data_IF_242680645288
#
_entry.id   IF_242680645288
#
_cell.length_a   1.000
_cell.length_b   1.000
_cell.length_c   1.000
_cell.angle_alpha   90.00
_cell.angle_beta   90.00
_cell.angle_gamma   90.00
#
_symmetry.space_group_name_H-M   'P 1'
#
loop_
_entity.id
_entity.type
_entity.pdbx_description
1 polymer ?
#
# COMPACT_ATOMS: atom_id res chain seq x y z
N UNK A 1 -16.27 14.84 59.32
CA UNK A 1 -15.34 14.19 58.76
C UNK A 1 -16.06 12.58 57.96
N UNK A 2 -16.46 12.81 57.20
CA UNK A 2 -17.35 11.88 56.19
C UNK A 2 -15.77 10.94 55.33
N UNK A 3 -15.67 9.59 55.70
CA UNK A 3 -14.97 8.49 55.18
C UNK A 3 -15.31 8.53 53.65
N UNK A 4 -13.92 8.81 52.91
CA UNK A 4 -14.71 8.19 50.96
C UNK A 4 -14.07 6.09 51.14
N UNK A 5 -15.18 5.83 51.07
CA UNK A 5 -14.97 4.19 50.42
C UNK A 5 -13.96 4.18 49.04
N UNK A 6 -12.40 3.47 49.48
CA UNK A 6 -12.15 3.22 47.89
C UNK A 6 -12.69 2.10 47.30
N UNK A 7 -12.92 1.86 46.07
CA UNK A 7 -13.58 1.16 45.24
C UNK A 7 -13.02 1.10 44.37
N UNK A 8 -12.08 -0.06 44.41
CA UNK A 8 -11.05 -0.89 43.54
C UNK A 8 -11.65 -1.26 42.55
N UNK A 9 -11.70 -0.66 41.28
CA UNK A 9 -11.67 -1.56 39.83
C UNK A 9 -10.99 -2.24 38.89
N UNK A 10 -10.90 -3.56 39.13
CA UNK A 10 -9.78 -4.62 38.16
C UNK A 10 -10.51 -4.50 36.94
N UNK A 11 -9.47 -3.48 36.12
CA UNK A 11 -10.02 -3.62 34.34
C UNK A 11 -8.85 -4.42 33.85
N UNK A 12 -10.17 -5.99 34.05
CA UNK A 12 -9.36 -6.95 33.19
C UNK A 12 -9.44 -6.39 31.46
N UNK A 13 -8.47 -6.13 30.75
CA UNK A 13 -8.20 -5.61 29.71
C UNK A 13 -8.33 -6.99 28.79
N UNK A 14 -9.25 -7.14 28.25
CA UNK A 14 -9.36 -8.32 27.26
C UNK A 14 -9.43 -7.24 25.91
N UNK A 15 -8.26 -7.41 25.39
CA UNK A 15 -7.36 -6.74 24.05
C UNK A 15 -7.98 -7.56 22.88
N UNK A 16 -9.11 -7.39 22.08
CA UNK A 16 -9.96 -8.31 20.98
C UNK A 16 -8.92 -7.97 19.83
N UNK A 17 -8.19 -8.64 19.63
CA UNK A 17 -7.23 -8.48 18.27
C UNK A 17 -8.44 -8.31 16.75
N UNK A 18 -8.70 -7.02 17.06
CA UNK A 18 -9.35 -6.51 15.64
C UNK A 18 -8.17 -6.02 14.12
N UNK A 19 -7.93 -6.70 13.55
CA UNK A 19 -6.93 -6.46 12.36
C UNK A 19 -6.82 -5.07 11.46
N UNK A 20 -5.60 -4.79 12.50
CA UNK A 20 -5.71 -3.38 11.56
C UNK A 20 -4.67 -3.71 10.85
N UNK A 21 -4.25 -2.77 9.43
CA UNK A 21 -3.31 -2.88 8.73
C UNK A 21 -2.42 -2.25 10.00
N UNK A 22 -1.10 -2.72 10.35
CA UNK A 22 -0.37 -1.76 10.92
C UNK A 22 0.63 -1.20 10.31
N UNK A 23 0.82 -0.02 10.00
CA UNK A 23 1.91 0.84 9.65
C UNK A 23 3.37 0.44 10.51
N UNK A 24 4.04 -0.21 9.51
CA UNK A 24 5.52 -0.18 9.81
C UNK A 24 6.71 1.01 9.18
N UNK A 25 6.57 1.23 8.42
CA UNK A 25 7.06 2.58 7.89
C UNK A 25 6.47 3.62 6.82
N UNK A 26 6.54 4.59 6.54
CA UNK A 26 6.09 5.75 5.46
C UNK A 26 6.55 6.91 4.87
N UNK A 27 6.61 7.24 3.44
CA UNK A 27 7.04 8.45 3.55
C UNK A 27 6.59 9.09 2.35
N UNK A 28 6.33 10.23 2.17
CA UNK A 28 5.40 10.79 1.17
C UNK A 28 6.32 11.68 0.94
N UNK A 29 7.35 12.10 1.02
CA UNK A 29 8.72 13.14 0.77
C UNK A 29 8.43 14.44 1.29
N UNK A 30 7.01 14.91 1.69
CA UNK A 30 6.61 16.94 1.35
C UNK A 30 7.13 17.02 2.49
N UNK A 31 7.59 16.77 3.71
CA UNK A 31 8.56 17.23 5.12
C UNK A 31 10.20 17.47 4.36
N UNK A 32 10.65 17.39 3.09
CA UNK A 32 11.54 17.38 2.85
C UNK A 32 12.23 18.57 2.26
N UNK A 33 13.22 19.21 2.26
CA UNK A 33 14.15 20.09 1.64
C UNK A 33 14.13 19.46 0.09
N UNK A 34 13.77 20.80 -0.84
CA UNK A 34 14.13 20.14 -2.28
C UNK A 34 15.40 20.40 -2.11
N UNK A 35 16.21 19.30 -3.68
CA UNK A 35 17.56 19.43 -3.89
C UNK A 35 18.27 17.50 -3.59
N UNK A 36 19.16 17.63 -3.50
CA UNK A 36 19.60 16.11 -3.26
C UNK A 36 18.96 15.76 -1.73
N UNK A 37 18.54 14.12 -2.26
CA UNK A 37 17.72 13.59 -0.97
C UNK A 37 18.74 14.02 0.39
N UNK A 38 20.30 13.02 0.08
CA UNK A 38 21.37 12.93 1.53
C UNK A 38 20.56 12.06 2.53
N UNK A 39 20.81 12.02 3.27
CA UNK A 39 19.91 11.42 4.64
C UNK A 39 18.72 11.72 5.23
N UNK A 40 17.95 12.95 4.73
CA UNK A 40 17.28 12.92 4.88
C UNK A 40 15.56 11.64 5.07
N UNK A 41 15.07 11.86 5.98
CA UNK A 41 14.08 10.38 6.48
C UNK A 41 14.68 9.39 6.69
N UNK A 42 16.49 9.59 6.96
CA UNK A 42 16.92 8.30 7.27
C UNK A 42 17.50 7.34 6.06
N UNK A 43 17.26 7.83 5.08
CA UNK A 43 17.96 7.26 3.51
C UNK A 43 19.41 7.31 3.66
N UNK A 44 19.46 6.21 3.44
CA UNK A 44 21.05 5.85 3.08
C UNK A 44 21.57 5.73 1.79
N UNK A 45 22.34 5.43 0.79
CA UNK A 45 23.02 5.03 -0.86
C UNK A 45 24.14 4.08 -0.41
N UNK A 46 24.69 3.43 -1.62
CA UNK A 46 25.45 2.23 -1.79
C UNK A 46 25.17 2.71 -3.30
N UNK A 47 26.72 3.24 -3.37
CA UNK A 47 26.82 3.60 -4.69
C UNK A 47 26.26 5.04 -5.43
N UNK A 48 26.85 5.01 -6.08
CA UNK A 48 25.74 6.55 -7.56
C UNK A 48 27.11 7.88 -6.64
N UNK A 49 25.97 9.27 -7.38
CA UNK A 49 26.43 10.33 -6.48
C UNK A 49 25.45 10.92 -5.93
N UNK A 50 25.59 11.90 -5.37
CA UNK A 50 24.46 12.37 -4.32
C UNK A 50 23.38 12.74 -5.62
N UNK A 51 23.35 13.63 -6.89
CA UNK A 51 22.85 13.70 -7.75
C UNK A 51 21.91 13.24 -8.11
N UNK A 52 22.06 11.72 -7.92
CA UNK A 52 21.45 10.74 -8.74
C UNK A 52 20.14 10.45 -7.97
N UNK A 53 20.08 11.30 -6.71
CA UNK A 53 18.69 10.83 -5.76
C UNK A 53 18.47 12.40 -5.31
N UNK A 54 16.95 12.76 -5.90
CA UNK A 54 16.85 14.43 -5.51
C UNK A 54 15.52 14.33 -4.97
N UNK A 55 14.89 15.28 -4.05
CA UNK A 55 13.90 15.93 -3.19
C UNK A 55 13.15 16.82 -4.70
N UNK A 56 12.20 16.16 -5.31
CA UNK A 56 12.07 17.54 -6.09
C UNK A 56 10.09 17.64 -6.29
N UNK A 57 9.39 18.67 -6.77
CA UNK A 57 8.41 18.77 -7.32
C UNK A 57 8.17 18.11 -8.31
N UNK A 58 7.28 17.16 -8.53
CA UNK A 58 6.69 16.55 -9.54
C UNK A 58 5.27 16.27 -9.98
N UNK A 59 4.19 16.74 -10.44
CA UNK A 59 3.22 16.78 -10.49
C UNK A 59 2.22 17.58 -9.43
N UNK A 60 3.18 18.72 -9.16
CA UNK A 60 2.36 18.75 -7.51
C UNK A 60 1.23 19.03 -7.18
N UNK A 61 0.08 18.86 -8.20
CA UNK A 61 -1.18 19.16 -7.45
C UNK A 61 -1.31 17.11 -6.60
N UNK A 62 -0.84 16.80 -7.10
CA UNK A 62 -1.18 15.33 -6.89
C UNK A 62 -0.01 14.83 -5.79
N UNK A 63 1.15 14.61 -6.05
CA UNK A 63 2.01 14.75 -5.03
C UNK A 63 2.53 15.88 -4.16
N UNK A 64 3.21 16.33 -4.76
CA UNK A 64 3.48 17.79 -4.10
C UNK A 64 5.24 17.03 -4.40
N UNK A 65 6.02 16.80 -3.09
CA UNK A 65 7.60 16.73 -3.18
C UNK A 65 7.30 15.16 -3.20
N UNK A 66 8.33 14.48 -4.57
CA UNK A 66 8.51 13.19 -4.48
C UNK A 66 10.12 12.80 -4.81
N UNK A 67 10.75 11.55 -4.44
CA UNK A 67 12.08 11.39 -4.73
C UNK A 67 11.92 10.79 -6.23
N UNK A 68 12.83 11.51 -6.40
CA UNK A 68 13.59 11.59 -8.05
C UNK A 68 14.37 11.48 -8.19
N UNK A 69 14.66 10.67 -9.69
CA UNK A 69 16.58 9.81 -9.68
C UNK A 69 16.18 10.46 -11.14
N UNK A 70 16.93 11.39 -11.58
CA UNK A 70 17.33 11.98 -12.55
C UNK A 70 18.69 11.92 -13.01
N UNK A 71 19.02 10.03 -13.54
CA UNK A 71 19.92 9.68 -13.81
C UNK A 71 20.96 10.10 -14.52
N UNK A 72 22.41 10.46 -15.32
CA UNK A 72 23.01 10.93 -16.47
C UNK A 72 23.49 9.83 -16.47
N UNK A 73 24.52 8.93 -15.68
CA UNK A 73 25.19 8.18 -15.26
C UNK A 73 24.75 6.82 -15.46
N UNK A 74 25.95 6.15 -15.51
CA UNK A 74 25.69 3.79 -15.56
C UNK A 74 26.01 3.63 -14.09
N UNK A 75 26.45 4.65 -13.38
CA UNK A 75 26.66 4.03 -11.92
C UNK A 75 25.73 3.47 -11.18
N UNK A 76 25.40 2.00 -10.37
CA UNK A 76 24.04 1.93 -10.40
C UNK A 76 24.09 2.50 -8.83
N UNK A 77 23.11 2.80 -8.20
CA UNK A 77 22.81 3.01 -7.27
C UNK A 77 21.36 2.14 -6.39
N UNK A 78 21.69 2.29 -4.83
CA UNK A 78 20.77 1.39 -4.42
C UNK A 78 20.58 2.82 -2.93
N UNK A 79 19.05 3.35 -2.41
CA UNK A 79 18.41 3.89 -1.95
C UNK A 79 18.15 2.87 -0.71
N UNK A 80 18.28 3.16 0.36
CA UNK A 80 17.68 2.12 1.61
C UNK A 80 17.82 3.03 2.97
N UNK A 81 16.61 2.28 3.63
CA UNK A 81 16.43 2.61 5.02
C UNK A 81 17.25 1.08 5.81
N UNK A 82 18.20 1.44 6.62
CA UNK A 82 19.27 0.33 6.91
C UNK A 82 17.95 -0.40 8.04
N UNK A 83 17.54 -1.65 7.80
CA UNK A 83 16.95 -2.09 9.18
C UNK A 83 15.66 -1.30 9.48
N UNK A 84 14.87 -0.42 8.90
CA UNK A 84 13.78 0.29 9.53
C UNK A 84 12.74 -0.77 9.54
N UNK A 85 12.27 -1.69 8.19
CA UNK A 85 11.13 -2.62 9.03
C UNK A 85 11.74 -3.85 9.98
N UNK A 86 12.88 -3.89 10.66
CA UNK A 86 13.23 -5.31 11.17
C UNK A 86 12.85 -4.96 12.90
N UNK A 87 12.75 -3.89 13.10
CA UNK A 87 11.98 -3.97 14.60
C UNK A 87 10.34 -3.85 14.83
N UNK A 88 9.45 -2.77 14.03
CA UNK A 88 8.08 -2.60 13.81
C UNK A 88 8.29 -3.92 13.20
N UNK A 89 8.13 -5.05 12.44
CA UNK A 89 8.28 -6.50 11.87
C UNK A 89 8.22 -7.58 13.09
N UNK A 90 8.90 -7.46 13.84
CA UNK A 90 9.21 -8.39 14.95
C UNK A 90 8.37 -7.82 16.01
N UNK A 91 7.63 -6.21 16.19
CA UNK A 91 6.79 -6.28 17.09
C UNK A 91 5.16 -5.49 16.52
N UNK A 92 5.05 -6.80 15.54
CA UNK A 92 3.41 -6.75 14.48
C UNK A 92 2.58 -7.27 15.27
N UNK A 93 1.62 -6.78 15.54
CA UNK A 93 0.21 -7.58 16.04
C UNK A 93 0.01 -8.84 15.73
N UNK A 94 -0.05 -9.42 16.49
CA UNK A 94 -0.04 -10.77 16.53
C UNK A 94 -1.23 -11.93 15.36
N UNK A 95 -0.82 -12.22 14.01
CA UNK A 95 -1.78 -12.44 12.97
C UNK A 95 -1.62 -12.02 12.08
N UNK A 96 -1.03 -10.81 11.91
CA UNK A 96 -0.65 -9.93 10.68
C UNK A 96 0.83 -10.33 9.80
N UNK A 97 0.80 -11.01 9.27
CA UNK A 97 1.85 -11.90 9.05
C UNK A 97 1.90 -12.02 7.40
N UNK A 98 1.09 -11.13 7.15
CA UNK A 98 1.64 -10.17 5.41
C UNK A 98 2.17 -9.19 5.22
N UNK A 99 3.54 -8.69 4.52
CA UNK A 99 3.94 -7.82 4.60
C UNK A 99 3.85 -7.07 3.49
N UNK A 100 2.79 -5.96 3.34
CA UNK A 100 2.08 -5.12 2.40
C UNK A 100 3.23 -3.59 1.85
N UNK A 101 3.97 -3.67 1.21
CA UNK A 101 4.77 -2.85 0.98
C UNK A 101 4.60 -2.47 -0.72
N UNK A 102 3.81 -1.07 -0.49
CA UNK A 102 3.58 -0.51 -1.63
C UNK A 102 4.33 1.53 -1.54
N UNK A 103 4.50 1.67 -3.50
CA UNK A 103 5.02 3.16 -3.41
C UNK A 103 4.17 3.14 -4.80
N UNK A 104 4.20 4.80 -5.11
CA UNK A 104 3.49 5.28 -6.58
C UNK A 104 4.77 4.97 -7.43
N UNK A 105 4.69 4.82 -8.31
CA UNK A 105 6.13 5.10 -9.39
C UNK A 105 6.12 5.71 -10.24
N UNK A 106 6.79 6.61 -10.45
CA UNK A 106 7.10 7.49 -11.84
C UNK A 106 7.55 6.13 -12.63
N UNK A 107 7.58 6.22 -14.10
CA UNK A 107 7.69 5.53 -14.92
C UNK A 107 9.27 6.75 -15.85
N UNK A 108 8.82 7.09 -16.34
CA UNK A 108 9.71 8.45 -16.41
C UNK A 108 10.28 7.86 -17.89
N UNK A 109 11.39 8.45 -18.05
CA UNK A 109 11.49 8.10 -19.54
C UNK A 109 13.54 7.55 -20.20
N UNK A 110 14.19 6.68 -20.63
CA UNK A 110 15.41 6.60 -21.08
C UNK A 110 15.61 7.37 -22.50
N UNK A 111 17.02 7.67 -22.32
CA UNK A 111 17.94 7.63 -23.47
C UNK A 111 19.21 6.33 -23.83
N UNK A 112 19.07 5.58 -22.81
CA UNK A 112 20.58 5.04 -22.68
C UNK A 112 19.87 3.40 -23.31
N UNK A 113 20.53 2.34 -23.96
CA UNK A 113 20.74 1.42 -23.98
C UNK A 113 20.16 0.39 -23.45
N UNK A 114 20.55 0.63 -22.23
CA UNK A 114 19.72 0.01 -20.47
C UNK A 114 19.67 1.20 -19.49
N UNK A 115 18.42 0.87 -18.85
CA UNK A 115 17.92 1.80 -17.46
C UNK A 115 17.29 0.96 -16.96
N UNK A 116 17.19 1.00 -15.63
CA UNK A 116 16.06 0.08 -14.74
C UNK A 116 15.70 1.01 -13.91
N UNK A 117 14.91 0.60 -13.42
CA UNK A 117 14.64 1.11 -11.58
C UNK A 117 13.64 -0.24 -10.72
N UNK A 118 14.31 -0.33 -9.94
CA UNK A 118 13.53 -1.09 -9.31
C UNK A 118 13.02 -1.23 -7.10
N UNK A 119 12.26 -1.55 -7.24
CA UNK A 119 11.45 -1.71 -5.56
C UNK A 119 11.69 -2.65 -5.05
N UNK A 120 12.36 -2.97 -3.98
CA UNK A 120 12.65 -4.11 -3.70
C UNK A 120 12.46 -4.41 -2.02
N UNK A 121 11.94 -5.27 -1.18
CA UNK A 121 12.13 -5.90 -0.17
C UNK A 121 12.97 -7.28 -0.21
N UNK A 122 13.43 -6.74 1.36
CA UNK A 122 14.57 -7.40 1.68
C UNK A 122 14.29 -8.11 3.49
N UNK A 123 15.37 -9.47 3.65
CA UNK A 123 14.93 -9.80 5.13
C UNK A 123 16.34 -10.74 5.27
N UNK A 124 15.76 -11.18 6.79
CA UNK A 124 16.45 -11.61 7.71
C UNK A 124 17.43 -12.74 7.13
N UNK A 125 19.02 -13.69 6.62
CA UNK A 125 19.32 -14.37 6.38
C UNK A 125 20.93 -13.99 6.45
N UNK A 126 21.53 -14.64 5.09
CA UNK A 126 23.02 -14.16 4.75
C UNK A 126 22.98 -12.85 4.03
N UNK A 127 23.65 -12.15 3.51
CA UNK A 127 23.91 -10.49 2.78
C UNK A 127 22.40 -10.60 1.99
N UNK A 128 21.88 -9.82 2.89
CA UNK A 128 20.82 -9.31 1.87
C UNK A 128 19.74 -10.02 1.11
N UNK A 129 18.75 -11.02 2.11
CA UNK A 129 18.02 -11.76 1.32
C UNK A 129 16.90 -11.32 0.53
N UNK A 130 16.36 -11.29 -0.60
CA UNK A 130 15.42 -11.12 -1.60
C UNK A 130 14.50 -11.04 -1.06
N UNK A 131 13.26 -10.81 -0.40
CA UNK A 131 12.07 -11.63 -0.77
C UNK A 131 11.38 -11.68 -2.17
N UNK A 132 11.60 -9.91 -2.86
CA UNK A 132 10.97 -9.89 -4.04
C UNK A 132 11.54 -7.91 -4.38
N UNK A 133 11.54 -8.31 -6.09
CA UNK A 133 11.79 -7.08 -6.47
C UNK A 133 10.97 -6.75 -7.75
N UNK A 134 10.16 -5.48 -7.48
CA UNK A 134 9.31 -5.05 -8.85
C UNK A 134 10.81 -4.57 -9.69
N UNK A 135 10.82 -4.54 -10.54
CA UNK A 135 11.73 -4.09 -12.13
C UNK A 135 10.99 -3.82 -12.78
N UNK A 136 11.91 -2.10 -12.76
CA UNK A 136 11.06 -1.73 -14.77
C UNK A 136 11.97 -1.56 -15.20
N UNK A 137 12.42 -1.72 -16.82
CA UNK A 137 12.94 -2.06 -17.79
C UNK A 137 12.32 -0.73 -18.34
N UNK A 138 13.10 0.61 -18.40
CA UNK A 138 12.89 1.51 -18.68
C UNK A 138 13.02 1.43 -20.60
N UNK A 139 13.84 0.52 -20.87
CA UNK A 139 13.59 0.73 -22.63
C UNK A 139 12.74 -0.71 -22.99
N UNK A 140 12.55 -1.58 -22.18
CA UNK A 140 11.55 -2.60 -22.73
C UNK A 140 10.29 -2.08 -22.02
N UNK A 141 10.21 -1.21 -21.07
CA UNK A 141 9.20 -0.50 -20.69
C UNK A 141 7.81 -1.79 -20.01
N UNK A 142 8.75 -2.62 -19.37
CA UNK A 142 8.65 -3.93 -19.14
C UNK A 142 8.81 -3.71 -17.53
N UNK A 143 7.86 -4.71 -16.52
CA UNK A 143 7.95 -4.75 -15.23
C UNK A 143 8.21 -6.46 -15.00
N UNK A 144 9.26 -6.78 -14.52
CA UNK A 144 9.57 -8.09 -13.99
C UNK A 144 9.64 -8.12 -12.55
N UNK A 145 9.09 -9.67 -11.76
CA UNK A 145 9.25 -9.79 -10.26
C UNK A 145 10.61 -10.66 -10.71
N UNK A 146 11.69 -9.84 -9.31
CA UNK A 146 13.04 -11.02 -9.34
C UNK A 146 12.94 -11.22 -7.50
N UNK A 147 13.39 -12.61 -7.09
CA UNK A 147 13.03 -13.08 -5.93
C UNK A 147 13.75 -14.17 -5.39
N UNK A 148 14.03 -14.47 -4.71
CA UNK A 148 14.33 -15.87 -4.07
C UNK A 148 13.64 -16.71 -3.94
N UNK A 149 13.70 -17.76 -4.89
CA UNK A 149 12.80 -18.98 -4.62
C UNK A 149 12.89 -19.81 -3.41
N UNK A 150 11.65 -20.20 -3.42
CA UNK A 150 11.30 -21.88 -1.79
C UNK A 150 12.11 -22.82 -2.81
N UNK A 151 12.76 -23.62 -1.44
CA UNK A 151 13.74 -25.00 -2.27
C UNK A 151 14.60 -24.59 -3.21
N UNK A 152 15.14 -23.93 -3.12
CA UNK A 152 16.48 -23.09 -4.22
C UNK A 152 16.63 -21.65 -4.05
N UNK A 153 17.86 -21.78 -3.52
CA UNK A 153 18.79 -20.22 -2.53
C UNK A 153 19.08 -19.45 -4.31
N UNK A 154 18.71 -20.14 -5.47
CA UNK A 154 18.80 -19.20 -6.41
C UNK A 154 17.90 -17.85 -6.69
N UNK A 155 18.57 -16.51 -7.24
CA UNK A 155 17.64 -15.76 -7.48
C UNK A 155 16.54 -16.32 -9.18
N UNK A 156 15.51 -15.64 -8.98
CA UNK A 156 14.58 -16.15 -10.15
C UNK A 156 13.70 -15.10 -10.71
N UNK A 157 13.64 -14.47 -11.88
CA UNK A 157 13.06 -13.84 -12.57
C UNK A 157 11.85 -14.13 -13.74
N UNK A 158 10.54 -13.22 -13.27
CA UNK A 158 9.55 -13.31 -14.05
C UNK A 158 8.77 -12.23 -14.51
N UNK A 159 8.81 -12.35 -16.00
CA UNK A 159 8.16 -11.24 -16.49
C UNK A 159 6.83 -11.26 -16.04
N UNK A 160 6.13 -9.68 -16.08
CA UNK A 160 4.68 -9.16 -15.41
C UNK A 160 3.78 -8.59 -16.30
N UNK A 161 4.40 -7.65 -17.04
CA UNK A 161 3.47 -7.10 -17.84
C UNK A 161 4.37 -6.10 -18.98
N UNK A 162 4.58 -5.66 -19.94
CA UNK A 162 4.77 -4.73 -20.99
C UNK A 162 4.37 -3.81 -21.58
N UNK A 163 4.98 -2.96 -22.57
CA UNK A 163 4.38 -1.69 -23.20
C UNK A 163 3.56 -0.61 -21.99
N UNK A 164 4.23 -0.75 -20.95
CA UNK A 164 3.96 0.68 -19.90
C UNK A 164 4.31 2.21 -20.24
N UNK A 165 3.43 3.15 -20.35
CA UNK A 165 3.64 4.17 -20.70
C UNK A 165 4.33 5.22 -19.61
N UNK A 166 5.85 5.95 -20.76
CA UNK A 166 5.97 6.64 -20.28
C UNK A 166 5.77 7.80 -19.35
N UNK A 167 6.24 8.36 -18.58
CA UNK A 167 5.67 9.51 -17.75
C UNK A 167 4.83 9.21 -17.11
N UNK A 168 4.40 8.06 -16.29
CA UNK A 168 3.08 7.58 -15.76
C UNK A 168 3.69 7.06 -14.03
N UNK A 169 2.45 7.70 -13.42
CA UNK A 169 2.38 7.54 -11.96
C UNK A 169 1.88 5.65 -11.95
N UNK A 170 2.53 5.06 -11.32
CA UNK A 170 1.68 3.80 -11.44
C UNK A 170 1.93 3.26 -9.90
N UNK A 171 0.79 2.86 -9.16
CA UNK A 171 0.86 2.12 -8.15
C UNK A 171 1.61 1.04 -8.01
N UNK A 172 2.32 0.63 -7.34
CA UNK A 172 3.20 -0.75 -7.27
C UNK A 172 2.98 -1.71 -5.63
N UNK A 173 2.80 -2.30 -5.41
CA UNK A 173 2.80 -3.09 -4.13
C UNK A 173 3.42 -4.82 -3.99
N UNK A 174 4.09 -5.00 -3.27
CA UNK A 174 4.56 -6.33 -2.73
C UNK A 174 3.80 -7.07 -1.77
N UNK A 175 3.27 -8.06 -2.13
CA UNK A 175 2.57 -8.89 -0.76
C UNK A 175 3.41 -10.01 -0.91
N UNK A 176 3.84 -10.22 0.43
CA UNK A 176 4.90 -11.27 1.20
C UNK A 176 3.88 -11.87 2.60
N UNK A 177 4.03 -13.31 2.22
CA UNK A 177 2.76 -13.96 3.34
C UNK A 177 4.06 -14.68 4.41
N UNK A 178 4.51 -14.10 5.79
CA UNK A 178 5.32 -14.95 6.34
C UNK A 178 4.98 -16.21 5.85
N UNK A 179 4.39 -17.22 6.92
CA UNK A 179 3.70 -18.50 6.83
C UNK A 179 3.93 -18.84 5.63
N UNK A 180 3.57 -18.44 4.52
CA UNK A 180 3.49 -19.52 3.36
C UNK A 180 4.65 -19.57 2.69
N UNK A 181 5.12 -17.94 2.90
CA UNK A 181 6.23 -17.70 1.65
C UNK A 181 5.93 -17.07 0.39
N UNK A 182 4.22 -17.38 -0.02
CA UNK A 182 3.58 -16.47 -1.05
C UNK A 182 3.85 -15.45 -1.29
N UNK A 183 4.16 -14.96 -2.82
CA UNK A 183 4.53 -13.54 -2.99
C UNK A 183 3.59 -12.87 -3.92
N UNK A 184 2.71 -11.93 -4.00
CA UNK A 184 2.18 -11.31 -4.70
C UNK A 184 2.39 -9.90 -5.19
N UNK A 185 2.17 -9.78 -6.85
CA UNK A 185 2.42 -8.17 -7.17
C UNK A 185 1.56 -7.43 -7.63
N UNK A 186 1.12 -6.07 -6.80
CA UNK A 186 0.17 -5.27 -7.77
C UNK A 186 1.15 -4.67 -8.47
N UNK A 187 0.01 -4.34 -9.92
CA UNK A 187 1.04 -2.93 -10.38
C UNK A 187 -0.45 -2.74 -11.23
N UNK A 188 -0.61 -1.38 -10.34
CA UNK A 188 -1.96 -0.31 -11.20
C UNK A 188 -3.36 -1.00 -10.83
N UNK A 189 -4.28 -1.63 -11.45
CA UNK A 189 -5.10 -2.53 -10.73
C UNK A 189 -5.17 -4.11 -10.65
N UNK A 190 -3.75 -4.22 -11.50
CA UNK A 190 -3.77 -5.55 -12.31
C UNK A 190 -2.65 -6.80 -11.04
N UNK A 191 -2.70 -7.95 -10.57
CA UNK A 191 -2.10 -8.95 -9.56
C UNK A 191 -1.63 -10.04 -10.17
N UNK A 192 -0.82 -10.02 -9.47
CA UNK A 192 0.45 -11.39 -10.20
C UNK A 192 0.92 -12.34 -9.11
N UNK A 193 0.68 -13.63 -9.25
CA UNK A 193 1.38 -14.60 -8.31
C UNK A 193 0.09 -15.41 -7.92
N UNK A 194 0.35 -16.58 -6.86
CA UNK A 194 1.27 -16.44 -5.90
C UNK A 194 2.63 -16.81 -6.97
N UNK A 195 3.46 -16.59 -6.36
CA UNK A 195 4.76 -16.71 -6.82
C UNK A 195 5.74 -17.28 -5.48
N UNK A 196 5.94 -18.48 -5.42
CA UNK A 196 6.69 -19.46 -4.38
C UNK A 196 7.66 -18.89 -3.67
N UNK A 197 7.86 -18.19 -2.54
CA UNK A 197 8.84 -17.43 -2.66
C UNK A 197 9.45 -18.51 -1.11
N UNK A 198 10.22 -17.90 -0.46
CA UNK A 198 10.96 -18.46 0.83
C UNK A 198 9.76 -18.36 2.30
N UNK A 199 9.66 -19.34 3.20
CA UNK A 199 8.42 -18.57 4.39
C UNK A 199 9.38 -18.16 5.48
N UNK A 200 9.15 -17.52 6.40
CA UNK A 200 9.67 -17.77 7.60
C UNK A 200 11.02 -16.39 7.78
N UNK A 201 10.80 -15.48 6.56
CA UNK A 201 11.80 -14.52 6.55
C UNK A 201 11.29 -12.99 6.90
N UNK A 202 12.03 -12.50 7.83
CA UNK A 202 11.44 -11.52 8.38
C UNK A 202 11.74 -10.03 7.46
N UNK A 203 11.05 -9.51 6.89
CA UNK A 203 11.25 -8.40 6.28
C UNK A 203 12.25 -7.51 7.54
N UNK A 204 13.28 -7.01 6.63
CA UNK A 204 14.49 -6.25 7.26
C UNK A 204 14.49 -4.46 6.33
N UNK A 205 13.96 -4.40 5.56
CA UNK A 205 14.40 -3.30 4.45
C UNK A 205 13.65 -3.34 3.32
N UNK A 206 13.73 -1.95 3.03
CA UNK A 206 12.96 -1.65 1.55
C UNK A 206 14.12 -0.70 0.76
N UNK A 207 14.40 -1.00 -0.42
CA UNK A 207 15.27 -0.34 -1.57
C UNK A 207 14.80 0.04 -2.43
N UNK A 208 15.39 0.91 -2.81
CA UNK A 208 14.91 1.61 -4.30
C UNK A 208 16.41 1.67 -4.99
N UNK A 209 16.60 0.71 -6.02
CA UNK A 209 17.27 0.77 -6.60
C UNK A 209 17.16 1.56 -8.68
N UNK A 210 18.17 1.94 -8.89
CA UNK A 210 18.53 2.77 -10.33
C UNK A 210 19.80 2.36 -10.46
N UNK A 211 19.67 1.90 -12.14
CA UNK A 211 21.11 2.05 -12.61
C UNK A 211 21.00 1.41 -13.94
N UNK A 212 22.07 0.76 -14.91
CA UNK A 212 22.26 0.32 -16.27
C UNK A 212 22.29 1.76 -17.26
N UNK A 213 22.06 2.73 -16.67
CA UNK A 213 22.45 4.09 -17.80
C UNK A 213 21.58 5.76 -17.25
N UNK A 214 21.36 6.15 -18.33
CA UNK A 214 20.90 7.22 -18.14
C UNK A 214 19.46 7.44 -18.10
N UNK A 215 18.34 7.49 -17.21
CA UNK A 215 16.91 7.34 -17.09
C UNK A 215 16.21 9.05 -16.01
N UNK A 216 15.14 8.74 -16.12
CA UNK A 216 14.14 9.53 -15.12
C UNK A 216 13.18 8.83 -14.75
N UNK A 217 13.21 8.59 -13.55
CA UNK A 217 12.23 8.31 -12.68
C UNK A 217 11.98 8.82 -11.06
N UNK A 218 10.38 8.65 -10.70
CA UNK A 218 10.63 8.98 -9.44
C UNK A 218 9.60 8.22 -7.91
N UNK A 219 9.75 8.04 -6.63
CA UNK A 219 8.76 7.18 -6.06
C UNK A 219 8.23 8.24 -5.33
N UNK A 220 7.19 7.79 -4.93
CA UNK A 220 6.25 8.67 -3.78
C UNK A 220 5.46 7.54 -2.87
N UNK A 221 4.32 7.79 -1.47
CA UNK A 221 3.39 7.30 -1.14
C UNK A 221 3.94 5.90 -0.76
N UNK A 222 5.64 6.06 -0.54
CA UNK A 222 5.93 4.96 -0.04
C UNK A 222 5.64 4.61 1.83
N UNK A 223 4.94 3.01 1.75
CA UNK A 223 3.84 2.44 2.97
C UNK A 223 4.33 1.67 2.72
N UNK A 224 4.80 0.85 4.08
CA UNK A 224 5.34 -0.55 4.75
C UNK A 224 3.90 -0.89 5.25
N UNK A 225 3.40 -1.93 5.57
CA UNK A 225 2.38 -2.77 6.59
C UNK A 225 2.42 -3.94 6.83
N UNK A 226 2.45 -4.18 8.27
CA UNK A 226 2.07 -5.73 8.63
C UNK A 226 0.59 -5.74 8.44
N UNK A 227 0.10 -6.72 7.81
CA UNK A 227 -1.49 -7.27 7.14
C UNK A 227 -2.03 -8.35 7.55
N UNK A 228 -3.24 -8.63 8.06
CA UNK A 228 -3.98 -10.44 8.70
C UNK A 228 -4.34 -10.87 7.20
N UNK A 229 -4.89 -10.41 6.19
CA UNK A 229 -5.33 -10.81 5.17
C UNK A 229 -4.96 -9.47 3.77
N UNK A 230 -4.41 -10.31 2.89
CA UNK A 230 -4.23 -9.22 1.48
C UNK A 230 -5.23 -9.50 0.63
N UNK A 231 -6.57 -8.13 1.32
CA UNK A 231 -7.72 -8.33 0.06
C UNK A 231 -6.60 -7.53 -1.48
N UNK A 232 -6.58 -8.93 -2.33
CA UNK A 232 -6.31 -8.77 -3.75
C UNK A 232 -7.15 -9.01 -4.03
N UNK A 233 -8.09 -7.87 -4.60
CA UNK A 233 -8.98 -7.39 -5.51
C UNK A 233 -9.00 -7.97 -6.74
N UNK A 234 -10.02 -9.08 -6.83
CA UNK A 234 -10.57 -9.81 -7.99
C UNK A 234 -11.97 -9.13 -8.15
N UNK A 235 -12.21 -7.82 -9.02
CA UNK A 235 -13.04 -7.21 -8.80
C UNK A 235 -14.55 -7.51 -8.19
N UNK A 236 -14.64 -8.08 -7.12
CA UNK A 236 -15.88 -8.33 -6.08
C UNK A 236 -15.73 -6.80 -4.81
N UNK A 237 -16.79 -5.79 -5.73
CA UNK A 237 -17.47 -5.03 -5.00
C UNK A 237 -18.33 -5.52 -3.77
N UNK A 238 -17.77 -6.16 -2.87
CA UNK A 238 -18.69 -6.76 -1.72
C UNK A 238 -18.06 -7.73 -0.73
N UNK A 239 -17.21 -7.81 -0.86
CA UNK A 239 -16.03 -8.49 0.11
C UNK A 239 -14.68 -7.87 0.78
N UNK A 240 -14.77 -6.99 1.35
CA UNK A 240 -13.51 -6.57 2.03
C UNK A 240 -14.11 -7.25 3.78
N UNK A 241 -12.70 -8.19 4.04
CA UNK A 241 -12.91 -8.93 5.36
C UNK A 241 -13.30 -9.92 6.11
N UNK A 242 -13.93 -10.70 4.54
CA UNK A 242 -14.98 -11.51 4.47
C UNK A 242 -16.13 -12.06 5.11
N UNK A 243 -17.04 -10.31 4.81
CA UNK A 243 -18.06 -10.03 5.25
C UNK A 243 -18.70 -9.55 3.68
N UNK A 244 -19.88 -10.49 3.61
CA UNK A 244 -20.48 -9.96 2.28
C UNK A 244 -21.41 -8.82 2.35
N UNK A 245 -21.27 -7.21 1.84
CA UNK A 245 -21.88 -6.25 1.55
C UNK A 245 -22.46 -5.94 0.25
N UNK A 246 -23.88 -5.96 0.27
CA UNK A 246 -24.43 -5.45 -1.04
C UNK A 246 -25.22 -4.36 -0.85
N UNK A 247 -24.94 -3.08 -1.82
CA UNK A 247 -26.06 -2.14 -1.40
C UNK A 247 -26.75 -1.77 -2.95
N UNK A 248 -27.64 -1.74 -2.99
CA UNK A 248 -28.75 -1.61 -4.07
C UNK A 248 -30.38 -1.07 -4.06
N UNK A 249 -31.24 -0.09 -4.93
CA UNK A 249 -30.52 -0.03 -6.44
C UNK A 249 -29.06 0.39 -6.46
N UNK A 250 -28.24 0.17 -7.15
CA UNK A 250 -26.91 1.14 -7.84
C UNK A 250 -27.04 0.94 -9.68
N UNK A 251 -27.23 1.70 -10.20
CA UNK A 251 -27.62 3.50 -9.56
C UNK A 251 -28.86 3.70 -8.75
N UNK A 252 -28.97 4.24 -7.75
CA UNK A 252 -29.77 4.51 -6.88
C UNK A 252 -30.57 5.80 -7.42
N UNK A 253 -31.82 6.06 -6.81
CA UNK A 253 -32.97 7.03 -7.41
C UNK A 253 -33.56 7.76 -5.94
N UNK A 254 -33.95 7.35 -5.16
CA UNK A 254 -34.51 7.87 -3.88
C UNK A 254 -34.07 6.94 -2.60
N UNK A 255 -33.33 5.74 -2.75
CA UNK A 255 -33.39 5.01 -1.33
C UNK A 255 -31.85 3.90 -1.64
N UNK A 256 -31.48 3.65 -0.90
CA UNK A 256 -30.24 2.61 -1.28
C UNK A 256 -30.64 1.82 -0.15
N UNK A 257 -30.82 0.31 0.12
CA UNK A 257 -30.69 -0.96 0.66
C UNK A 257 -29.36 -1.20 1.39
N UNK A 258 -29.32 -1.70 2.45
CA UNK A 258 -27.99 -2.27 2.13
C UNK A 258 -28.45 -4.20 3.07
N UNK A 259 -27.61 -4.50 2.30
CA UNK A 259 -27.99 -6.33 2.51
C UNK A 259 -26.50 -6.76 3.33
N UNK A 260 -26.12 -7.46 4.46
CA UNK A 260 -24.73 -7.30 5.47
C UNK A 260 -24.96 -8.66 5.85
N UNK A 261 -23.87 -9.82 6.07
CA UNK A 261 -23.98 -10.42 6.69
C UNK A 261 -24.09 -10.66 8.63
N UNK A 262 -23.99 -9.35 8.73
CA UNK A 262 -23.93 -8.54 10.13
C UNK A 262 -24.50 -7.10 10.19
N UNK A 263 -25.41 -6.92 11.05
CA UNK A 263 -26.16 -6.40 11.46
C UNK A 263 -25.40 -4.84 11.14
N UNK A 264 -25.90 -3.68 10.51
CA UNK A 264 -25.10 -2.74 10.24
C UNK A 264 -25.58 -1.47 11.81
N UNK A 265 -24.50 -1.13 12.63
CA UNK A 265 -24.36 -0.25 13.56
C UNK A 265 -24.28 1.51 13.11
N UNK A 266 -23.83 1.82 11.79
CA UNK A 266 -23.59 3.19 11.48
C UNK A 266 -23.27 3.07 10.13
N UNK A 267 -23.91 4.05 9.51
CA UNK A 267 -23.43 4.72 8.44
C UNK A 267 -22.96 6.15 7.84
N UNK A 268 -21.92 6.41 7.27
CA UNK A 268 -21.87 7.68 6.91
C UNK A 268 -21.68 7.10 5.39
N UNK A 269 -22.37 8.61 4.03
CA UNK A 269 -22.09 8.95 3.44
C UNK A 269 -21.22 10.17 2.82
N UNK A 270 -20.25 10.10 2.45
CA UNK A 270 -18.98 11.41 1.60
C UNK A 270 -19.20 11.04 -0.12
N UNK A 271 -19.28 12.39 -0.81
CA UNK A 271 -19.37 12.52 -2.28
C UNK A 271 -17.59 12.55 -2.32
N UNK A 272 -17.77 12.75 -4.28
CA UNK A 272 -16.31 12.67 -4.70
C UNK A 272 -15.10 13.61 -3.81
N UNK A 273 -15.49 14.52 -3.48
CA UNK A 273 -14.86 15.40 -2.88
C UNK A 273 -14.47 15.38 -1.45
N UNK A 274 -15.16 14.28 -0.61
CA UNK A 274 -14.90 14.10 0.54
C UNK A 274 -15.37 14.92 1.60
N UNK A 275 -16.65 15.57 0.77
CA UNK A 275 -17.31 16.08 1.99
C UNK A 275 -18.28 15.54 2.21
N UNK A 276 -18.38 15.70 3.72
CA UNK A 276 -19.21 15.20 4.98
C UNK A 276 -21.03 15.21 4.29
N UNK A 277 -21.39 14.31 4.22
CA UNK A 277 -23.28 14.57 3.67
C UNK A 277 -23.44 14.25 4.93
N UNK A 278 -23.61 15.27 5.78
CA UNK A 278 -24.70 14.24 7.34
C UNK A 278 -25.96 13.74 6.50
N UNK A 279 -26.10 12.42 6.93
CA UNK A 279 -27.53 11.68 6.64
C UNK A 279 -27.57 11.62 8.23
N UNK A 280 -28.82 12.17 8.52
CA UNK A 280 -30.02 11.32 9.73
C UNK A 280 -29.36 9.99 9.93
N UNK A 281 -29.51 9.58 10.93
CA UNK A 281 -29.40 8.10 11.22
C UNK A 281 -30.32 7.82 11.90
N UNK A 282 -30.52 7.13 10.49
CA UNK A 282 -32.35 6.60 10.14
C UNK A 282 -32.26 5.45 11.19
N UNK A 283 -33.65 5.58 11.87
CA UNK A 283 -33.98 4.42 12.97
C UNK A 283 -33.81 2.94 12.22
N UNK A 284 -33.93 3.13 10.96
CA UNK A 284 -33.63 1.90 9.86
C UNK A 284 -32.37 1.90 8.92
N UNK A 285 -31.99 0.71 9.67
CA UNK A 285 -29.96 1.14 8.78
C UNK A 285 -30.16 -0.26 7.74
N UNK A 286 -30.98 -0.50 7.32
CA UNK A 286 -31.15 -1.35 6.19
C UNK A 286 -31.81 -0.90 4.97
N UNK A 287 -32.17 0.57 4.93
CA UNK A 287 -32.84 1.64 3.76
C UNK A 287 -32.61 2.75 4.30
N UNK A 288 -31.70 3.64 3.23
CA UNK A 288 -31.34 4.85 3.27
C UNK A 288 -31.67 5.77 2.58
N UNK A 289 -32.69 6.78 2.97
CA UNK A 289 -33.22 7.84 1.98
C UNK A 289 -31.71 8.57 1.80
N UNK A 290 -32.04 8.45 0.14
CA UNK A 290 -30.30 9.39 -0.68
C UNK A 290 -31.18 10.52 -1.56
N UNK A 291 -32.91 10.56 -1.53
CA UNK A 291 -33.43 11.06 -2.63
C UNK A 291 -32.72 12.64 -2.66
N UNK A 292 -32.21 13.40 -1.36
CA UNK A 292 -32.08 14.24 -1.22
C UNK A 292 -30.47 14.66 -1.97
N UNK A 293 -29.73 13.80 -2.22
CA UNK A 293 -28.71 13.28 -3.06
C UNK A 293 -28.32 14.15 -4.33
N UNK A 294 -27.43 15.12 -5.08
CA UNK A 294 -27.37 15.53 -6.18
C UNK A 294 -26.64 14.15 -6.84
N UNK A 295 -26.69 14.20 -7.95
CA UNK A 295 -26.80 13.23 -9.12
C UNK A 295 -25.08 13.02 -9.10
N UNK A 296 -24.32 12.03 -8.73
CA UNK A 296 -22.54 11.83 -8.60
C UNK A 296 -22.47 10.54 -8.23
N UNK A 297 -21.29 10.77 -7.93
CA UNK A 297 -20.70 9.30 -7.21
C UNK A 297 -20.57 9.37 -6.09
N UNK A 298 -20.60 8.65 -4.73
CA UNK A 298 -21.18 8.16 -3.47
C UNK A 298 -20.40 7.18 -3.02
N UNK A 299 -19.61 7.45 -1.92
CA UNK A 299 -18.77 6.79 -0.79
C UNK A 299 -19.59 5.91 0.43
N UNK A 300 -19.97 4.98 0.73
CA UNK A 300 -20.97 4.92 2.27
C UNK A 300 -19.82 4.12 2.96
N UNK A 301 -19.56 4.71 4.33
CA UNK A 301 -18.99 4.22 5.03
C UNK A 301 -19.71 3.55 6.26
N UNK A 302 -19.47 2.39 6.29
CA UNK A 302 -20.32 1.07 6.56
C UNK A 302 -19.73 0.68 8.47
N UNK A 303 -20.15 0.88 9.89
CA UNK A 303 -20.09 0.42 10.83
C UNK A 303 -20.92 -1.03 11.04
N UNK A 304 -20.04 -2.41 11.26
CA UNK A 304 -21.14 -3.26 11.25
C UNK A 304 -21.04 -3.26 13.43
N UNK A 305 -22.06 -4.24 13.48
CA UNK A 305 -22.01 -4.49 15.19
C UNK A 305 -20.69 -5.05 15.57
N UNK A 306 -20.41 -6.04 14.93
CA UNK A 306 -18.81 -6.63 15.50
C UNK A 306 -17.65 -5.69 15.43
N UNK A 307 -18.13 -4.35 15.04
CA UNK A 307 -17.17 -3.50 14.86
C UNK A 307 -16.30 -3.21 13.26
N UNK A 308 -16.54 -4.15 12.21
CA UNK A 308 -16.09 -3.92 10.80
C UNK A 308 -16.43 -2.88 10.54
N UNK A 309 -15.37 -1.92 9.77
CA UNK A 309 -15.54 -1.05 8.84
C UNK A 309 -15.21 -1.17 7.65
N UNK A 310 -16.30 -0.83 6.56
CA UNK A 310 -16.00 -0.96 5.29
C UNK A 310 -16.62 0.16 4.19
N UNK A 311 -16.36 0.29 3.12
CA UNK A 311 -16.76 1.42 2.45
C UNK A 311 -17.38 0.59 0.59
N UNK A 312 -18.23 1.41 0.54
CA UNK A 312 -18.99 0.89 -0.74
C UNK A 312 -19.25 1.50 -1.49
N UNK A 313 -19.19 1.89 -2.93
CA UNK A 313 -19.08 2.87 -3.54
C UNK A 313 -20.99 2.86 -4.66
N UNK A 314 -21.90 3.75 -4.49
CA UNK A 314 -23.08 3.93 -5.29
C UNK A 314 -23.10 4.78 -6.05
N UNK A 315 -23.33 5.18 -7.06
CA UNK A 315 -23.94 6.29 -7.76
C UNK A 315 -25.56 6.62 -7.83
N UNK A 316 -25.60 7.89 -7.68
CA UNK A 316 -26.80 8.06 -7.68
C UNK A 316 -27.37 9.26 -9.10
N UNK A 317 -28.32 8.69 -9.71
CA UNK A 317 -29.26 9.31 -10.92
C UNK A 317 -29.74 10.52 -10.72
#
# INVERSE_FOLDING_TARGET
MNKMNKILFFAVALLSNLSFSQTLDSDNFNDYTIGNLGTQGFWSNDGGTAEQAKVAEINIAAYGKSLTLPRTTTSNMWLFKNDFLKTPWLNRTSGNNIAEISADFYTGTTTAVTAASSFQLYADGGDNFMIGSILYDHVAKAYSLTYTRNGNSAIVTQPLTTGAADNTWTPITIFYNYTTGDIHIKIGATIYGPFAGTPAKSPTEVDIFSGGGALTSAFDNYVARAIKTATLAVNDIGSVGGVKIKIYPNPATDHINIEADSKVKKIKIVDASGKNINIAVSTDLNKIDVSHLEKGIYLTELQLEDGTMTVQKFIKK
#
